data_IF_049573204332
#
_entry.id   IF_049573204332
#
_cell.length_a   1.000
_cell.length_b   1.000
_cell.length_c   1.000
_cell.angle_alpha   90.00
_cell.angle_beta   90.00
_cell.angle_gamma   90.00
#
_symmetry.space_group_name_H-M   'P 1'
#
loop_
_entity.id
_entity.type
_entity.pdbx_description
1 polymer ?
#
# COMPACT_ATOMS: atom_id res chain seq x y z
N UNK A 1 -4.48 -3.28 15.00
CA UNK A 1 -3.24 -2.91 15.52
C UNK A 1 -2.61 -4.06 14.70
N UNK A 2 -2.55 -4.18 13.24
CA UNK A 2 -2.23 -6.00 12.72
C UNK A 2 -0.90 -5.74 13.25
N UNK A 3 -0.35 -7.19 14.20
CA UNK A 3 1.21 -7.50 14.38
C UNK A 3 1.86 -7.94 13.68
N UNK A 4 2.95 -7.21 13.28
CA UNK A 4 3.59 -7.91 12.23
C UNK A 4 5.10 -8.34 12.80
N UNK A 5 5.62 -9.52 12.23
CA UNK A 5 7.10 -10.08 12.72
C UNK A 5 8.11 -9.09 11.66
N UNK A 6 8.64 -7.82 12.61
CA UNK A 6 9.82 -7.24 12.32
C UNK A 6 9.60 -5.94 10.70
N UNK A 7 10.43 -5.02 10.87
CA UNK A 7 10.48 -3.71 10.76
C UNK A 7 11.55 -3.39 9.46
N UNK A 8 11.94 -3.82 9.21
CA UNK A 8 12.56 -3.50 7.76
C UNK A 8 11.37 -3.14 6.48
N UNK A 9 11.09 -4.58 5.72
CA UNK A 9 10.03 -5.38 4.91
C UNK A 9 9.07 -4.19 4.83
N UNK A 10 8.51 -3.43 5.93
CA UNK A 10 6.90 -2.68 6.36
C UNK A 10 6.96 -1.58 5.38
N UNK A 11 8.21 -1.05 5.72
CA UNK A 11 8.20 0.50 4.86
C UNK A 11 8.11 0.35 3.47
N UNK A 12 8.40 -0.84 2.72
CA UNK A 12 8.34 -1.10 1.12
C UNK A 12 6.43 -1.37 1.04
N UNK A 13 6.35 -2.22 1.59
CA UNK A 13 4.83 -3.11 1.26
C UNK A 13 4.01 -1.70 1.46
N UNK A 14 3.90 -0.74 2.68
CA UNK A 14 3.15 0.56 2.93
C UNK A 14 3.16 1.50 1.75
N UNK A 15 4.56 1.43 1.09
CA UNK A 15 4.74 2.24 -0.19
C UNK A 15 4.14 1.87 -1.25
N UNK A 16 4.00 0.60 -1.41
CA UNK A 16 3.52 -0.30 -2.32
C UNK A 16 1.82 -0.08 -2.60
N UNK A 17 1.51 -0.39 -1.72
CA UNK A 17 0.45 -0.28 -1.26
C UNK A 17 -0.44 1.18 -1.58
N UNK A 18 0.14 1.99 -1.12
CA UNK A 18 0.11 3.82 -1.27
C UNK A 18 0.12 4.42 -2.77
N UNK A 19 0.75 4.03 -3.40
CA UNK A 19 1.42 4.17 -4.75
C UNK A 19 0.37 3.25 -5.58
N UNK A 20 -0.04 2.26 -5.28
CA UNK A 20 -1.05 1.13 -6.17
C UNK A 20 0.44 0.80 -7.17
N UNK A 21 1.21 0.06 -6.87
CA UNK A 21 2.21 -0.34 -7.70
C UNK A 21 2.28 -1.59 -8.08
N UNK A 22 1.50 -2.27 -7.15
CA UNK A 22 1.13 -3.81 -7.40
C UNK A 22 0.81 -3.94 -9.21
N UNK A 23 1.78 -5.21 -9.62
CA UNK A 23 1.48 -5.70 -11.09
C UNK A 23 0.22 -6.49 -11.13
N UNK A 24 -0.65 -5.68 -12.51
CA UNK A 24 -1.72 -6.50 -12.65
C UNK A 24 -1.41 -8.04 -13.05
N UNK A 25 -2.10 -8.63 -13.25
CA UNK A 25 -2.69 -10.12 -13.79
C UNK A 25 -1.50 -11.14 -12.68
N UNK A 26 -2.01 -11.23 -11.69
CA UNK A 26 -1.41 -12.29 -10.95
C UNK A 26 0.27 -11.81 -10.75
N UNK A 27 1.49 -11.13 -11.59
CA UNK A 27 2.72 -11.23 -11.22
C UNK A 27 3.06 -10.65 -9.70
N UNK A 28 4.23 -11.60 -8.90
CA UNK A 28 4.40 -11.16 -8.01
C UNK A 28 5.86 -10.11 -8.15
N UNK A 29 5.87 -8.88 -6.59
CA UNK A 29 6.40 -8.30 -6.63
C UNK A 29 7.17 -8.21 -5.35
N UNK A 30 8.65 -7.93 -5.85
CA UNK A 30 9.41 -8.18 -4.33
C UNK A 30 8.85 -6.92 -3.12
N UNK A 31 8.85 -7.42 -2.47
CA UNK A 31 9.23 -6.66 -1.25
C UNK A 31 10.51 -6.27 -0.42
N UNK A 32 10.60 -7.60 -0.36
CA UNK A 32 12.11 -7.38 -0.02
C UNK A 32 12.55 -8.68 0.95
N UNK A 33 13.95 -8.66 1.66
CA UNK A 33 14.22 -9.62 2.57
C UNK A 33 13.83 -9.44 4.26
N UNK A 34 13.63 -10.32 4.77
CA UNK A 34 12.64 -10.16 6.23
C UNK A 34 13.85 -10.50 7.18
N UNK A 35 13.89 -10.54 8.60
CA UNK A 35 14.76 -9.88 9.40
C UNK A 35 14.86 -12.13 9.31
N UNK A 36 14.23 -12.89 9.49
CA UNK A 36 14.39 -14.17 9.34
C UNK A 36 15.40 -14.67 7.76
N UNK A 37 15.39 -13.58 7.12
CA UNK A 37 16.64 -14.08 6.03
C UNK A 37 15.37 -14.45 4.65
N UNK A 38 14.03 -15.22 4.81
CA UNK A 38 13.81 -15.08 3.71
C UNK A 38 13.17 -13.54 2.85
N UNK A 39 12.70 -14.37 1.35
CA UNK A 39 12.51 -13.12 0.59
C UNK A 39 10.91 -12.93 0.76
N UNK A 40 10.40 -12.08 0.53
CA UNK A 40 8.78 -11.37 0.55
C UNK A 40 8.60 -10.67 -0.45
N UNK A 41 7.73 -11.43 -0.98
CA UNK A 41 7.07 -10.79 -2.36
C UNK A 41 5.31 -10.69 -2.34
N UNK A 42 5.11 -9.69 -3.19
CA UNK A 42 3.67 -9.12 -2.98
C UNK A 42 2.82 -9.58 -4.10
N UNK A 43 1.81 -9.89 -4.40
CA UNK A 43 1.20 -10.04 -5.46
C UNK A 43 -1.10 -9.86 -5.29
N UNK A 44 -1.37 -9.45 -6.64
CA UNK A 44 -2.65 -9.23 -6.72
C UNK A 44 -3.65 -10.34 -7.26
N UNK A 45 -4.36 -10.96 -6.82
CA UNK A 45 -4.95 -11.93 -7.35
C UNK A 45 -6.13 -11.53 -8.49
N UNK A 46 -6.50 -12.49 -9.20
CA UNK A 46 -7.36 -12.24 -10.30
C UNK A 46 -9.08 -11.54 -9.57
N UNK A 47 -9.13 -11.77 -8.36
CA UNK A 47 -10.27 -11.28 -7.98
C UNK A 47 -9.91 -10.20 -6.90
N UNK A 48 -8.96 -9.63 -7.51
CA UNK A 48 -8.57 -8.12 -6.57
C UNK A 48 -8.02 -8.13 -4.85
N UNK A 49 -8.07 -9.33 -4.55
CA UNK A 49 -7.28 -9.23 -3.37
C UNK A 49 -5.74 -9.43 -3.42
N UNK A 50 -5.10 -9.07 -2.27
CA UNK A 50 -3.90 -9.24 -2.21
C UNK A 50 -2.95 -10.27 -1.27
N UNK A 51 -2.05 -10.99 -1.74
CA UNK A 51 -1.61 -11.96 -0.52
C UNK A 51 0.24 -11.33 -0.98
N UNK A 52 0.35 -12.19 0.42
CA UNK A 52 1.76 -11.77 0.24
C UNK A 52 2.94 -13.17 1.00
N UNK A 53 3.89 -13.44 0.13
CA UNK A 53 4.48 -14.79 0.18
C UNK A 53 6.05 -14.83 0.51
N UNK A 54 6.17 -15.77 1.20
CA UNK A 54 5.28 -16.06 2.67
C UNK A 54 4.41 -15.23 3.44
N UNK A 55 3.34 -15.96 3.95
CA UNK A 55 2.73 -14.97 4.82
C UNK A 55 2.91 -14.76 6.29
N UNK A 56 3.49 -13.36 6.24
CA UNK A 56 3.56 -12.87 7.65
C UNK A 56 2.94 -12.40 8.76
N UNK A 57 1.73 -12.92 8.71
CA UNK A 57 1.09 -12.02 9.72
C UNK A 57 0.22 -13.00 10.00
N UNK A 58 -0.09 -13.14 11.75
CA UNK A 58 -1.12 -14.11 12.10
C UNK A 58 -1.90 -14.09 11.76
N UNK A 59 -3.38 -13.38 11.46
CA UNK A 59 -4.42 -12.98 10.74
C UNK A 59 -4.34 -13.86 9.66
N UNK A 60 -5.52 -14.39 9.45
CA UNK A 60 -6.06 -15.37 7.77
C UNK A 60 -5.97 -13.81 6.08
N UNK A 61 -6.90 -12.92 7.18
CA UNK A 61 -7.23 -11.95 6.32
C UNK A 61 -7.22 -10.30 7.25
N UNK A 62 -7.05 -9.70 6.80
CA UNK A 62 -7.18 -8.16 7.20
C UNK A 62 -7.58 -6.94 6.13
N UNK A 63 -8.33 -5.99 6.57
CA UNK A 63 -8.37 -4.79 5.64
C UNK A 63 -7.30 -3.70 6.09
N UNK A 64 -6.60 -3.54 5.62
CA UNK A 64 -6.09 -1.80 5.30
C UNK A 64 -6.39 -0.56 4.42
N UNK A 65 -6.88 0.18 5.07
CA UNK A 65 -7.25 1.44 4.91
C UNK A 65 -6.48 2.70 4.28
N UNK A 66 -6.24 3.71 3.43
CA UNK A 66 -5.82 4.93 3.55
C UNK A 66 -6.54 5.81 3.10
N UNK A 67 -6.01 6.49 3.17
CA UNK A 67 -6.57 8.27 2.62
C UNK A 67 -5.99 8.98 2.07
N UNK A 68 -6.32 9.37 0.70
CA UNK A 68 -5.85 9.94 -0.16
C UNK A 68 -6.45 11.08 -0.96
N UNK A 69 -5.69 11.89 -0.97
CA UNK A 69 -5.91 13.58 -2.10
C UNK A 69 -5.66 13.80 -3.46
N UNK A 70 -6.39 13.54 -4.18
CA UNK A 70 -6.06 13.86 -5.68
C UNK A 70 -6.54 15.24 -6.13
N UNK A 71 -5.34 16.22 -6.73
CA UNK A 71 -5.26 17.47 -7.10
C UNK A 71 -4.93 17.25 -8.40
N UNK A 72 -6.26 18.10 -9.00
CA UNK A 72 -6.00 18.01 -10.73
C UNK A 72 -5.26 19.06 -11.68
N UNK A 73 -4.34 19.89 -10.81
CA UNK A 73 -3.91 20.90 -10.97
C UNK A 73 -2.38 20.53 -10.77
N UNK A 74 -1.83 20.61 -11.91
CA UNK A 74 -0.33 20.24 -11.56
C UNK A 74 0.96 20.88 -11.81
N UNK A 75 0.28 22.47 -11.88
CA UNK A 75 1.27 23.53 -11.15
C UNK A 75 1.15 24.76 -10.40
N UNK A 76 1.45 25.32 -9.42
CA UNK A 76 0.59 25.63 -9.06
C UNK A 76 1.76 26.98 -8.82
N UNK A 77 1.23 28.35 -8.45
CA UNK A 77 2.08 29.68 -8.26
C UNK A 77 2.61 29.71 -6.90
N UNK A 78 2.38 29.24 -5.94
CA UNK A 78 3.01 29.61 -4.76
C UNK A 78 2.51 28.30 -3.83
N UNK A 79 3.35 28.39 -2.46
CA UNK A 79 2.80 27.28 -1.22
C UNK A 79 1.28 27.65 -0.74
N UNK A 80 0.93 29.03 -0.78
CA UNK A 80 -0.38 28.98 -0.38
C UNK A 80 -1.42 28.35 -1.49
N UNK A 81 -1.35 28.34 -2.44
CA UNK A 81 -2.33 28.02 -3.45
C UNK A 81 -2.25 26.20 -3.70
N UNK A 82 -1.15 26.06 -3.54
CA UNK A 82 -1.02 24.35 -2.98
C UNK A 82 -1.99 24.28 -1.67
N UNK A 83 -1.03 24.65 -0.51
CA UNK A 83 -2.08 24.47 0.61
C UNK A 83 -3.22 24.82 0.51
N UNK A 84 -4.01 25.70 -0.21
CA UNK A 84 -5.39 25.78 -0.34
C UNK A 84 -6.01 24.50 -0.76
N UNK A 85 -5.35 24.06 -1.81
CA UNK A 85 -6.08 22.99 -2.86
C UNK A 85 -6.03 22.53 -2.21
N UNK A 86 -4.93 21.42 -1.20
CA UNK A 86 -4.73 20.40 -0.35
C UNK A 86 -6.06 20.17 0.41
N UNK A 87 -6.07 21.62 1.25
CA UNK A 87 -7.22 21.29 2.12
C UNK A 87 -8.47 21.36 1.84
N UNK A 88 -8.92 21.77 0.40
CA UNK A 88 -9.98 21.68 -0.53
C UNK A 88 -10.50 20.79 -0.71
N UNK A 89 -9.48 19.95 -1.18
CA UNK A 89 -9.85 18.73 -2.38
C UNK A 89 -9.62 17.13 -1.51
N UNK A 90 -11.19 16.84 -2.04
CA UNK A 90 -11.82 15.96 -1.05
C UNK A 90 -11.10 14.52 -1.20
N UNK A 91 -11.08 14.05 0.74
CA UNK A 91 -10.50 12.89 1.06
C UNK A 91 -11.12 11.69 0.21
N UNK A 92 -10.68 10.78 -0.40
CA UNK A 92 -10.90 9.29 -0.66
C UNK A 92 -10.17 8.35 0.15
N UNK A 93 -11.04 7.30 0.72
CA UNK A 93 -10.64 6.26 1.43
C UNK A 93 -10.40 5.30 0.28
N UNK A 94 -9.32 4.55 0.56
CA UNK A 94 -8.30 3.22 -0.68
C UNK A 94 -8.46 2.03 0.51
N UNK A 95 -9.15 1.13 0.05
CA UNK A 95 -9.27 -0.11 0.87
C UNK A 95 -8.79 -1.39 -0.39
N UNK A 96 -7.88 -1.72 1.10
CA UNK A 96 -6.70 -3.35 0.32
C UNK A 96 -7.37 -4.29 1.34
N UNK A 97 -7.69 -5.13 0.82
CA UNK A 97 -8.12 -7.01 1.52
C UNK A 97 -7.04 -7.52 1.69
N UNK A 98 -6.16 -7.77 2.33
CA UNK A 98 -5.08 -8.99 2.48
C UNK A 98 -5.45 -10.06 2.69
N UNK A 99 -4.99 -11.33 2.37
CA UNK A 99 -5.49 -12.88 2.29
C UNK A 99 -4.56 -13.63 2.19
N UNK A 100 -4.41 -14.66 3.19
CA UNK A 100 -3.36 -15.85 3.21
C UNK A 100 -3.31 -16.55 1.55
#
# INVERSE_FOLDING_TARGET
MVRSRSVRSAYRLSLILCKREIPAGERALEIGTGPDGDRYDIKQESDGSITVIPWPFEEKQFTVNFEACYLNQVKFENNAELTEALQQAPIKVLEWTLVK
#
